data_IF_846909165605
#
_entry.id   IF_846909165605
#
_cell.length_a   1.000
_cell.length_b   1.000
_cell.length_c   1.000
_cell.angle_alpha   90.00
_cell.angle_beta   90.00
_cell.angle_gamma   90.00
#
_symmetry.space_group_name_H-M   'P 1'
#
loop_
_entity.id
_entity.type
_entity.pdbx_description
1 polymer ?
#
# COMPACT_ATOMS: atom_id res chain seq x y z
N UNK A 1 -68.88 -75.48 -73.53
CA UNK A 1 -69.57 -74.41 -74.52
C UNK A 1 -68.86 -73.14 -74.40
N UNK A 2 -67.46 -72.78 -75.27
CA UNK A 2 -67.98 -71.38 -75.95
C UNK A 2 -67.19 -70.26 -75.17
N UNK A 3 -66.32 -69.38 -75.11
CA UNK A 3 -65.09 -69.23 -76.26
C UNK A 3 -64.69 -67.22 -75.32
N UNK A 4 -63.28 -66.97 -76.00
CA UNK A 4 -62.49 -66.13 -75.75
C UNK A 4 -62.46 -64.95 -74.49
N UNK A 5 -61.48 -64.41 -74.42
CA UNK A 5 -60.50 -63.99 -75.42
C UNK A 5 -59.61 -63.20 -74.63
N UNK A 6 -57.82 -63.01 -74.83
CA UNK A 6 -57.35 -61.75 -74.86
C UNK A 6 -56.79 -60.60 -73.84
N UNK A 7 -55.38 -60.67 -73.45
CA UNK A 7 -54.47 -59.98 -73.87
C UNK A 7 -55.38 -58.24 -72.70
N UNK A 8 -53.94 -57.87 -71.87
CA UNK A 8 -53.10 -56.75 -72.06
C UNK A 8 -51.59 -56.82 -71.25
N UNK A 9 -50.50 -57.12 -71.53
CA UNK A 9 -49.45 -56.61 -70.64
C UNK A 9 -48.66 -55.60 -71.41
N UNK A 10 -48.52 -54.83 -70.29
CA UNK A 10 -48.17 -53.35 -70.66
C UNK A 10 -47.39 -52.59 -69.04
N UNK A 11 -47.60 -53.24 -68.21
CA UNK A 11 -47.47 -52.40 -66.90
C UNK A 11 -45.98 -52.31 -66.07
N UNK A 12 -44.95 -53.47 -65.84
CA UNK A 12 -44.00 -54.10 -65.52
C UNK A 12 -42.40 -53.14 -65.66
N UNK A 13 -42.33 -52.01 -67.14
CA UNK A 13 -41.40 -51.90 -67.99
C UNK A 13 -40.96 -50.34 -66.67
N UNK A 14 -42.37 -49.77 -66.70
CA UNK A 14 -42.44 -47.90 -66.25
C UNK A 14 -41.91 -47.81 -64.77
N UNK A 15 -42.40 -49.07 -63.90
CA UNK A 15 -42.74 -49.12 -62.24
C UNK A 15 -40.86 -49.48 -61.94
N UNK A 16 -40.38 -50.04 -62.41
CA UNK A 16 -38.79 -50.61 -62.38
C UNK A 16 -38.05 -49.33 -62.34
N UNK A 17 -37.95 -48.48 -63.16
CA UNK A 17 -37.49 -47.55 -63.71
C UNK A 17 -37.57 -46.36 -62.84
N UNK A 18 -38.71 -46.40 -62.23
CA UNK A 18 -39.36 -45.07 -61.49
C UNK A 18 -38.58 -45.72 -59.95
N UNK A 19 -38.41 -46.70 -59.93
CA UNK A 19 -38.11 -47.28 -58.46
C UNK A 19 -36.47 -47.57 -58.41
N UNK A 20 -36.10 -47.23 -59.22
CA UNK A 20 -34.34 -47.35 -59.33
C UNK A 20 -34.16 -45.68 -59.15
N UNK A 21 -35.16 -44.65 -59.84
CA UNK A 21 -34.19 -43.35 -59.67
C UNK A 21 -34.93 -42.85 -58.36
N UNK A 22 -36.03 -43.25 -57.79
CA UNK A 22 -35.95 -42.88 -56.71
C UNK A 22 -35.08 -43.43 -55.34
N UNK A 23 -34.49 -44.17 -56.08
CA UNK A 23 -33.32 -44.92 -54.69
C UNK A 23 -32.20 -44.17 -54.90
N UNK A 24 -31.37 -44.19 -56.69
CA UNK A 24 -30.29 -43.31 -56.88
C UNK A 24 -30.57 -41.60 -55.67
N UNK A 25 -32.04 -41.40 -56.08
CA UNK A 25 -32.31 -39.94 -55.20
C UNK A 25 -31.92 -40.32 -53.77
N UNK A 26 -32.43 -40.78 -53.49
CA UNK A 26 -32.10 -41.25 -51.96
C UNK A 26 -31.25 -40.93 -51.33
N UNK A 27 -30.14 -42.52 -52.50
CA UNK A 27 -28.49 -42.32 -51.55
C UNK A 27 -27.80 -41.20 -52.37
N UNK A 28 -28.19 -40.53 -53.12
CA UNK A 28 -27.65 -39.03 -53.19
C UNK A 28 -27.70 -37.81 -51.93
N UNK A 29 -29.05 -38.01 -51.65
CA UNK A 29 -28.84 -37.14 -50.51
C UNK A 29 -28.35 -37.65 -49.15
N UNK A 30 -28.75 -39.05 -48.91
CA UNK A 30 -27.69 -39.68 -48.26
C UNK A 30 -26.68 -38.93 -47.48
N UNK A 31 -26.01 -39.24 -49.35
CA UNK A 31 -24.23 -39.12 -49.37
C UNK A 31 -24.53 -37.40 -48.97
N UNK A 32 -25.03 -36.72 -49.74
CA UNK A 32 -24.57 -34.83 -48.95
C UNK A 32 -24.99 -34.79 -47.83
N UNK A 33 -25.99 -35.62 -46.94
CA UNK A 33 -26.37 -35.30 -45.70
C UNK A 33 -24.92 -35.84 -44.76
N UNK A 34 -24.59 -37.40 -45.14
CA UNK A 34 -23.16 -37.59 -44.86
C UNK A 34 -21.55 -36.42 -44.88
N UNK A 35 -21.95 -36.07 -46.21
CA UNK A 35 -20.34 -34.95 -46.41
C UNK A 35 -20.88 -33.88 -45.68
N UNK A 36 -21.99 -33.13 -45.75
CA UNK A 36 -22.11 -32.35 -45.00
C UNK A 36 -21.97 -32.30 -42.98
N UNK A 37 -22.73 -33.19 -42.48
CA UNK A 37 -22.30 -33.79 -41.25
C UNK A 37 -20.91 -33.89 -41.35
N UNK A 38 -19.82 -34.76 -41.86
CA UNK A 38 -18.53 -34.62 -41.46
C UNK A 38 -17.93 -33.29 -41.93
N UNK A 39 -18.40 -32.31 -42.57
CA UNK A 39 -17.70 -30.83 -42.73
C UNK A 39 -18.09 -30.43 -41.18
N UNK A 40 -19.05 -30.68 -40.96
CA UNK A 40 -19.94 -29.75 -39.74
C UNK A 40 -18.43 -30.26 -38.42
N UNK A 41 -18.05 -31.43 -38.20
CA UNK A 41 -17.51 -32.39 -37.23
C UNK A 41 -16.16 -31.79 -37.94
N UNK A 42 -15.62 -31.68 -38.41
CA UNK A 42 -14.03 -30.87 -39.18
C UNK A 42 -13.99 -29.46 -38.42
N UNK A 43 -15.04 -28.95 -38.76
CA UNK A 43 -15.08 -27.46 -38.68
C UNK A 43 -15.39 -27.42 -37.27
N UNK A 44 -15.98 -28.15 -36.55
CA UNK A 44 -15.59 -28.39 -34.78
C UNK A 44 -14.84 -28.40 -34.37
N UNK A 45 -14.34 -29.42 -34.74
CA UNK A 45 -12.68 -30.11 -34.31
C UNK A 45 -11.90 -29.13 -34.72
N UNK A 46 -11.63 -28.67 -35.83
CA UNK A 46 -10.91 -27.36 -36.54
C UNK A 46 -10.94 -25.90 -35.02
N UNK A 47 -12.19 -25.83 -35.09
CA UNK A 47 -12.55 -24.92 -33.75
C UNK A 47 -12.05 -24.55 -32.64
N UNK A 48 -11.85 -26.44 -32.18
CA UNK A 48 -11.53 -26.70 -30.92
C UNK A 48 -9.67 -26.71 -30.87
N UNK A 49 -9.24 -27.01 -32.39
CA UNK A 49 -8.07 -27.17 -32.36
C UNK A 49 -6.92 -25.34 -32.61
N UNK A 50 -7.43 -25.10 -32.90
CA UNK A 50 -7.17 -23.59 -32.32
C UNK A 50 -7.40 -23.20 -30.89
N UNK A 51 -7.36 -23.86 -29.96
CA UNK A 51 -6.32 -23.50 -28.78
C UNK A 51 -5.63 -22.64 -28.76
N UNK A 52 -5.58 -21.27 -28.85
CA UNK A 52 -4.23 -20.10 -28.86
C UNK A 52 -3.80 -20.59 -27.44
N UNK A 53 -2.34 -21.40 -27.39
CA UNK A 53 -1.41 -21.43 -26.61
C UNK A 53 -1.38 -20.35 -26.24
N UNK A 54 -2.25 -19.24 -25.10
CA UNK A 54 -1.70 -17.57 -24.75
C UNK A 54 -0.12 -18.33 -23.92
N UNK A 55 0.72 -17.45 -24.75
CA UNK A 55 2.04 -17.98 -24.14
C UNK A 55 1.87 -17.00 -23.01
N UNK A 56 1.89 -17.64 -21.59
CA UNK A 56 2.16 -16.50 -20.38
C UNK A 56 3.39 -16.44 -19.60
N UNK A 57 3.80 -14.91 -19.23
CA UNK A 57 5.31 -15.49 -18.88
C UNK A 57 4.84 -14.76 -17.04
N UNK A 58 5.66 -15.52 -16.37
CA UNK A 58 5.78 -15.16 -15.25
C UNK A 58 7.12 -14.17 -14.90
N UNK A 59 6.28 -12.98 -14.24
CA UNK A 59 7.27 -11.86 -14.05
C UNK A 59 6.47 -10.96 -12.37
N UNK A 60 7.96 -10.88 -12.10
CA UNK A 60 8.06 -10.21 -10.77
C UNK A 60 8.05 -8.57 -10.95
N UNK A 61 8.06 -8.07 -9.89
CA UNK A 61 8.36 -6.57 -9.61
C UNK A 61 8.84 -6.51 -7.96
N UNK A 62 9.88 -6.00 -7.78
CA UNK A 62 10.23 -5.75 -6.45
C UNK A 62 10.94 -4.44 -6.29
N UNK A 63 10.63 -3.42 -5.23
CA UNK A 63 11.03 -2.13 -5.10
C UNK A 63 12.36 -2.56 -4.56
N UNK A 64 13.32 -1.39 -5.20
CA UNK A 64 14.72 -2.22 -4.77
C UNK A 64 15.17 -1.11 -3.44
N UNK A 65 16.39 -1.76 -3.04
CA UNK A 65 16.90 -0.90 -1.58
C UNK A 65 16.31 -0.77 -0.29
N UNK A 66 15.06 -1.48 -0.30
CA UNK A 66 14.43 -1.76 0.96
C UNK A 66 15.07 -2.46 1.45
N UNK A 67 15.55 -1.60 3.08
CA UNK A 67 16.68 -3.00 4.08
C UNK A 67 15.91 -3.43 4.66
N UNK A 68 17.01 -5.02 4.87
CA UNK A 68 16.08 -5.66 5.43
C UNK A 68 16.54 -5.27 7.07
N UNK A 69 15.76 -5.72 8.15
CA UNK A 69 15.51 -5.61 9.69
C UNK A 69 15.14 -6.62 10.26
N UNK A 70 15.74 -7.05 10.99
CA UNK A 70 15.09 -7.94 11.56
C UNK A 70 14.49 -7.58 12.96
N UNK A 71 13.44 -8.10 13.89
CA UNK A 71 12.48 -7.45 14.87
C UNK A 71 13.86 -7.96 16.05
N UNK A 72 14.10 -7.28 17.49
CA UNK A 72 15.07 -7.27 17.96
C UNK A 72 14.37 -7.79 19.35
N UNK A 73 13.50 -8.45 19.51
CA UNK A 73 12.27 -8.73 20.28
C UNK A 73 11.35 -9.53 20.26
N UNK A 74 11.08 -10.65 20.52
CA UNK A 74 9.77 -11.30 20.33
C UNK A 74 8.39 -10.42 19.81
N UNK A 75 8.11 -9.41 19.90
CA UNK A 75 6.88 -8.84 20.10
C UNK A 75 7.17 -7.64 19.27
N UNK A 76 8.14 -7.18 18.29
CA UNK A 76 8.48 -6.24 17.80
C UNK A 76 8.68 -5.90 16.43
N UNK A 77 7.79 -6.99 16.19
CA UNK A 77 7.49 -6.92 14.41
C UNK A 77 7.29 -5.19 13.46
N UNK A 78 5.80 -4.93 14.69
CA UNK A 78 5.35 -3.77 14.00
C UNK A 78 6.76 -2.91 13.77
N UNK A 79 7.57 -2.55 14.96
CA UNK A 79 8.65 -1.60 15.16
C UNK A 79 9.78 -2.16 13.90
N UNK A 80 9.99 -3.12 13.73
CA UNK A 80 11.08 -3.60 12.25
C UNK A 80 10.27 -3.40 11.32
N UNK A 81 9.12 -3.60 10.81
CA UNK A 81 8.72 -3.52 9.33
C UNK A 81 8.74 -1.54 9.12
N UNK A 82 8.54 -0.88 10.44
CA UNK A 82 8.63 0.34 10.26
C UNK A 82 10.12 1.29 9.88
N UNK A 83 10.86 0.55 11.01
CA UNK A 83 12.30 0.51 10.46
C UNK A 83 12.90 0.58 9.38
N UNK A 84 11.95 -0.93 8.32
CA UNK A 84 12.54 -0.81 7.28
C UNK A 84 12.03 0.01 5.96
N UNK A 85 10.86 0.30 6.42
CA UNK A 85 10.54 1.54 5.37
C UNK A 85 10.97 2.77 5.99
N UNK A 86 11.16 3.05 6.91
CA UNK A 86 12.01 4.61 7.64
C UNK A 86 13.36 4.51 6.93
N UNK A 87 13.66 3.31 6.90
CA UNK A 87 15.43 3.48 6.26
C UNK A 87 15.37 3.46 5.09
N UNK A 88 14.38 2.87 4.18
CA UNK A 88 14.54 3.20 2.62
C UNK A 88 14.23 4.31 2.07
N UNK A 89 13.54 5.19 3.08
CA UNK A 89 13.50 6.34 3.02
C UNK A 89 14.47 7.58 3.08
N UNK A 90 15.06 6.79 3.86
CA UNK A 90 16.22 7.85 4.64
C UNK A 90 17.66 7.00 4.84
N UNK A 91 17.92 6.10 3.96
CA UNK A 91 19.19 5.42 3.52
C UNK A 91 20.32 6.14 4.47
N UNK A 92 20.67 7.36 4.38
CA UNK A 92 21.63 7.66 5.35
C UNK A 92 21.96 8.04 6.61
N UNK A 93 20.81 7.00 7.21
CA UNK A 93 20.29 7.57 8.65
C UNK A 93 20.31 6.16 9.25
N UNK A 94 20.87 5.94 10.30
CA UNK A 94 20.65 5.00 11.24
C UNK A 94 19.74 4.83 12.36
N UNK A 95 18.30 3.65 12.47
CA UNK A 95 17.25 4.52 13.07
C UNK A 95 17.91 3.01 13.96
N UNK A 96 17.67 3.78 15.43
CA UNK A 96 17.93 2.25 16.55
C UNK A 96 16.35 2.06 16.62
N UNK A 97 16.00 0.33 16.21
CA UNK A 97 14.57 0.06 16.52
C UNK A 97 14.30 0.49 17.67
N UNK A 98 15.10 0.69 19.20
CA UNK A 98 14.51 0.54 20.55
C UNK A 98 13.93 2.09 20.51
N UNK A 99 13.90 3.34 19.41
CA UNK A 99 13.62 4.40 19.66
C UNK A 99 12.15 4.39 18.84
N UNK A 100 12.40 2.93 18.10
CA UNK A 100 10.82 3.29 17.72
C UNK A 100 9.80 2.39 18.67
N UNK A 101 10.54 1.29 19.19
CA UNK A 101 9.84 0.43 19.89
C UNK A 101 8.83 1.03 21.34
N UNK A 102 10.09 2.33 22.13
CA UNK A 102 9.32 2.87 22.88
C UNK A 102 8.24 3.26 22.42
N UNK A 103 8.29 4.43 21.37
CA UNK A 103 7.16 5.59 21.09
C UNK A 103 6.12 3.97 20.51
N UNK A 104 6.10 3.30 20.15
CA UNK A 104 4.93 2.73 19.82
C UNK A 104 4.40 1.71 20.55
N UNK A 105 4.93 2.19 21.72
CA UNK A 105 4.34 1.61 23.62
C UNK A 105 4.34 0.64 22.88
N UNK A 106 5.22 -0.53 22.23
CA UNK A 106 5.47 -1.72 22.36
C UNK A 106 5.73 -2.81 23.28
N UNK A 107 4.76 -3.12 23.78
CA UNK A 107 5.19 -4.49 24.69
C UNK A 107 5.08 -5.78 24.55
N UNK A 108 6.00 -7.07 25.53
CA UNK A 108 5.89 -8.14 25.58
C UNK A 108 4.23 -8.64 25.61
N UNK A 109 3.58 -8.23 26.10
CA UNK A 109 2.52 -8.61 26.38
C UNK A 109 1.14 -8.14 25.36
N UNK A 110 1.02 -7.05 23.81
CA UNK A 110 0.63 -6.55 23.73
C UNK A 110 1.30 -6.52 21.69
N UNK A 111 2.36 -6.29 22.07
CA UNK A 111 3.00 -6.47 20.79
C UNK A 111 2.71 -4.90 20.09
N UNK A 112 3.30 -4.49 19.46
CA UNK A 112 2.89 -2.81 18.89
C UNK A 112 1.27 -2.88 18.28
N UNK A 113 0.85 -2.08 18.69
CA UNK A 113 -0.37 -1.64 18.14
C UNK A 113 -0.63 -1.25 16.94
N UNK A 114 -1.54 -1.28 15.60
CA UNK A 114 -1.26 -0.23 14.45
C UNK A 114 -1.60 1.10 14.63
N UNK A 115 -2.40 1.79 15.64
CA UNK A 115 -2.25 3.16 15.85
C UNK A 115 -1.15 3.68 16.05
N UNK A 116 -0.17 2.71 17.12
CA UNK A 116 1.24 3.41 17.35
C UNK A 116 2.43 2.80 16.22
N UNK A 117 2.43 1.99 15.65
CA UNK A 117 3.06 1.87 14.41
C UNK A 117 2.68 3.04 13.75
N UNK A 118 1.50 3.90 13.08
CA UNK A 118 1.03 4.73 12.86
C UNK A 118 1.45 6.13 13.43
N UNK A 119 1.35 6.45 14.70
CA UNK A 119 2.11 7.49 15.15
C UNK A 119 3.63 7.83 15.40
N UNK A 120 4.11 6.28 15.24
CA UNK A 120 5.67 6.55 15.47
C UNK A 120 6.45 6.55 13.83
N UNK A 121 5.64 6.43 13.21
CA UNK A 121 5.98 6.96 11.71
C UNK A 121 6.00 8.62 11.92
N UNK A 122 4.84 8.90 12.07
CA UNK A 122 4.78 10.47 12.35
C UNK A 122 5.62 11.34 13.45
N UNK A 123 6.89 10.69 13.99
CA UNK A 123 7.72 11.18 15.13
C UNK A 123 8.25 12.46 15.36
N UNK A 124 7.96 13.09 16.11
CA UNK A 124 8.57 13.98 16.15
C UNK A 124 9.58 14.49 17.99
N UNK A 125 10.05 15.67 17.93
CA UNK A 125 10.65 15.99 19.30
C UNK A 125 9.67 16.68 20.42
N UNK A 126 8.32 16.45 19.77
CA UNK A 126 7.46 16.43 20.78
C UNK A 126 6.70 15.31 21.22
N UNK A 127 6.83 14.36 20.21
CA UNK A 127 6.14 12.75 20.46
C UNK A 127 6.99 12.64 22.05
N UNK A 128 6.33 12.31 22.67
CA UNK A 128 6.25 11.97 24.26
C UNK A 128 5.54 10.75 24.49
N UNK A 129 5.99 9.52 24.68
CA UNK A 129 5.26 8.39 25.50
C UNK A 129 4.76 8.71 27.19
N UNK A 130 3.40 8.33 26.53
CA UNK A 130 2.49 8.78 27.85
C UNK A 130 3.43 8.42 29.30
N UNK A 131 3.49 8.62 30.38
CA UNK A 131 4.12 8.73 31.54
C UNK A 131 3.70 7.46 32.15
N UNK A 132 2.65 6.63 31.79
CA UNK A 132 2.18 5.69 32.78
C UNK A 132 1.84 4.81 31.84
N UNK A 133 2.49 3.50 31.30
CA UNK A 133 2.39 2.69 30.73
C UNK A 133 2.94 1.55 31.70
N UNK A 134 1.98 0.66 31.71
CA UNK A 134 1.22 -0.80 32.62
C UNK A 134 2.58 -1.30 32.65
N UNK A 135 2.47 -2.18 31.10
CA UNK A 135 3.64 -3.38 30.61
C UNK A 135 5.00 -2.82 30.44
N UNK A 136 6.09 -3.47 30.63
CA UNK A 136 7.60 -3.61 30.69
C UNK A 136 7.78 -3.13 29.41
N UNK A 137 8.36 -1.94 28.72
CA UNK A 137 8.51 -1.25 27.72
C UNK A 137 10.39 -1.89 27.52
N UNK A 138 10.41 -2.40 26.16
CA UNK A 138 11.76 -2.89 26.01
C UNK A 138 12.25 -1.66 25.14
N UNK A 139 13.30 -0.76 25.26
CA UNK A 139 14.23 -1.35 26.43
C UNK A 139 13.63 -0.68 27.92
N UNK A 140 14.01 -1.17 29.34
CA UNK A 140 13.51 -0.26 30.34
C UNK A 140 14.30 1.15 30.55
N UNK A 141 15.28 1.92 30.00
CA UNK A 141 14.99 3.38 29.84
C UNK A 141 15.20 3.63 28.47
N UNK A 142 13.94 4.39 27.91
CA UNK A 142 13.35 4.93 26.82
C UNK A 142 13.77 6.12 26.59
N UNK A 143 14.18 6.64 25.77
CA UNK A 143 14.20 8.69 25.77
C UNK A 143 13.33 9.48 26.09
N UNK A 144 13.42 9.94 27.10
CA UNK A 144 12.28 11.10 27.45
C UNK A 144 11.29 11.95 26.36
N UNK A 145 11.75 12.30 25.29
CA UNK A 145 11.41 12.95 24.15
C UNK A 145 12.03 12.31 23.18
N UNK A 146 11.28 10.99 22.61
CA UNK A 146 11.44 10.65 21.40
C UNK A 146 12.97 9.83 21.14
N UNK A 147 13.25 9.95 19.19
CA UNK A 147 14.18 9.59 18.72
C UNK A 147 15.46 10.92 18.78
N UNK A 148 15.06 11.99 19.56
CA UNK A 148 15.66 13.43 19.76
C UNK A 148 15.33 13.76 20.95
N UNK A 149 16.61 13.63 22.16
CA UNK A 149 16.29 13.88 22.85
C UNK A 149 15.66 15.32 23.71
N UNK A 150 15.01 15.45 24.51
CA UNK A 150 14.08 16.15 25.36
C UNK A 150 14.43 17.98 24.91
N UNK A 151 16.10 17.88 25.10
CA UNK A 151 16.38 19.32 24.79
C UNK A 151 16.37 20.53 23.53
N UNK A 152 15.57 20.10 22.23
CA UNK A 152 15.38 20.49 21.68
C UNK A 152 13.81 20.61 21.19
N UNK A 153 12.54 20.52 22.19
CA UNK A 153 11.53 20.99 22.06
C UNK A 153 10.95 22.35 22.41
N UNK A 154 11.48 22.90 23.07
CA UNK A 154 11.80 24.21 23.74
C UNK A 154 13.06 25.32 22.67
N UNK A 155 13.63 24.82 21.52
CA UNK A 155 14.87 25.40 20.75
C UNK A 155 14.39 25.92 19.95
N UNK A 156 14.78 27.08 19.12
CA UNK A 156 14.40 27.31 17.94
C UNK A 156 15.49 26.27 16.89
N UNK A 157 14.63 26.07 15.81
CA UNK A 157 14.37 24.75 15.22
C UNK A 157 15.87 25.25 13.98
N UNK A 158 16.24 26.77 13.64
CA UNK A 158 17.20 26.79 12.84
C UNK A 158 18.76 26.32 13.93
N UNK A 159 18.80 25.64 15.66
CA UNK A 159 19.42 25.45 16.11
C UNK A 159 19.48 23.77 16.27
N UNK A 160 18.41 23.21 15.85
CA UNK A 160 18.40 21.64 15.76
C UNK A 160 19.24 21.04 14.40
N UNK A 161 19.79 20.03 15.00
CA UNK A 161 20.20 19.82 13.55
C UNK A 161 19.24 19.30 12.61
N UNK A 162 19.65 19.14 11.43
CA UNK A 162 18.60 18.95 9.80
C UNK A 162 17.93 17.40 10.37
N UNK A 163 18.76 16.27 10.90
CA UNK A 163 19.04 15.10 11.11
C UNK A 163 17.98 15.26 12.00
N UNK A 164 17.00 15.76 12.43
CA UNK A 164 15.42 15.93 13.30
C UNK A 164 14.41 15.63 12.49
N UNK A 165 14.07 16.83 11.12
CA UNK A 165 12.94 17.16 10.59
C UNK A 165 13.24 16.46 9.74
N UNK A 166 14.48 15.36 9.20
CA UNK A 166 14.80 14.89 7.80
C UNK A 166 14.02 13.21 8.32
N UNK A 167 13.40 13.07 9.78
CA UNK A 167 12.52 11.60 9.89
C UNK A 167 11.18 11.18 10.14
N UNK A 168 10.18 12.72 9.79
CA UNK A 168 9.34 13.31 10.43
C UNK A 168 8.35 12.84 9.00
N UNK A 169 8.73 11.84 8.49
CA UNK A 169 8.15 11.45 7.28
C UNK A 169 6.43 11.40 7.25
N UNK A 170 5.61 11.79 5.82
CA UNK A 170 3.74 11.71 6.40
C UNK A 170 3.94 10.22 6.20
N UNK A 171 3.87 9.26 7.20
CA UNK A 171 3.31 8.73 7.50
C UNK A 171 1.94 8.21 7.28
N UNK A 172 1.06 8.21 6.12
CA UNK A 172 -0.06 8.51 6.13
C UNK A 172 -0.93 6.57 6.33
N UNK A 173 -1.57 6.61 7.02
CA UNK A 173 -2.52 5.26 7.24
C UNK A 173 -3.66 5.65 6.06
N UNK A 174 -3.44 3.85 5.55
CA UNK A 174 -4.61 3.30 5.42
C UNK A 174 -5.42 2.42 5.85
N UNK A 175 -6.21 2.87 6.62
CA UNK A 175 -7.25 2.20 7.43
C UNK A 175 -8.70 2.31 6.66
N UNK A 176 -9.20 1.18 6.05
CA UNK A 176 -9.91 1.58 5.61
C UNK A 176 -11.51 2.04 6.39
N UNK A 177 -11.41 1.95 7.82
CA UNK A 177 -12.46 2.28 8.46
C UNK A 177 -11.99 2.31 9.95
N UNK A 178 -10.84 2.84 10.34
CA UNK A 178 -9.99 3.54 11.70
C UNK A 178 -11.58 3.80 12.83
N UNK A 179 -12.52 4.49 12.23
CA UNK A 179 -13.32 4.80 12.85
C UNK A 179 -14.81 4.22 13.93
N UNK A 180 -14.56 2.77 12.85
CA UNK A 180 -15.47 1.59 13.45
C UNK A 180 -14.85 0.96 14.32
N UNK A 181 -14.75 0.79 15.47
CA UNK A 181 -14.56 -0.57 16.36
C UNK A 181 -16.03 -1.25 16.36
N UNK A 182 -16.02 -2.72 16.10
CA UNK A 182 -16.91 -3.31 15.65
C UNK A 182 -16.54 -4.57 16.99
N UNK A 183 -17.96 -5.12 17.35
CA UNK A 183 -17.25 -6.43 17.92
C UNK A 183 -16.62 -7.45 16.85
N UNK A 184 -15.41 -8.05 17.95
CA UNK A 184 -14.33 -8.56 17.01
C UNK A 184 -15.18 -10.18 16.71
N UNK A 185 -15.76 -10.99 17.07
CA UNK A 185 -16.47 -11.94 16.14
C UNK A 185 -16.99 -11.63 14.85
N UNK A 186 -17.98 -10.20 14.68
CA UNK A 186 -17.97 -9.68 13.64
C UNK A 186 -17.03 -9.14 12.59
N UNK A 187 -15.82 -8.46 13.60
CA UNK A 187 -14.50 -8.09 12.44
C UNK A 187 -14.29 -9.20 11.95
N UNK A 188 -13.94 -10.34 13.02
CA UNK A 188 -13.12 -11.40 12.34
C UNK A 188 -13.88 -12.14 10.58
N UNK A 189 -15.47 -12.64 11.18
CA UNK A 189 -16.42 -12.68 10.13
C UNK A 189 -16.55 -11.67 8.96
N UNK A 190 -15.99 -10.76 8.88
CA UNK A 190 -16.58 -9.30 8.29
C UNK A 190 -16.41 -10.24 6.62
N UNK A 191 -17.39 -10.48 6.33
CA UNK A 191 -17.31 -10.35 4.28
C UNK A 191 -17.22 -9.11 3.50
N UNK A 192 -17.89 -8.06 4.41
CA UNK A 192 -18.01 -6.78 3.52
C UNK A 192 -16.81 -6.14 3.40
N UNK A 193 -16.04 -6.25 4.10
CA UNK A 193 -14.61 -5.85 3.88
C UNK A 193 -13.67 -6.69 2.76
N UNK A 194 -13.72 -5.98 1.84
CA UNK A 194 -12.90 -6.58 0.37
C UNK A 194 -11.36 -6.56 0.88
N UNK A 195 -10.78 -7.59 0.58
CA UNK A 195 -9.53 -6.95 0.23
C UNK A 195 -9.04 -6.51 -0.43
N UNK A 196 -8.28 -5.02 -0.47
CA UNK A 196 -7.77 -4.18 -1.67
C UNK A 196 -6.38 -4.73 -2.01
N UNK A 197 -6.06 -5.64 -2.55
CA UNK A 197 -4.84 -6.14 -3.59
C UNK A 197 -4.47 -5.59 -4.43
N UNK A 198 -5.50 -5.43 -4.89
CA UNK A 198 -5.36 -4.85 -6.93
C UNK A 198 -5.24 -3.02 -5.92
N UNK A 199 -5.72 -2.41 -5.13
CA UNK A 199 -5.34 -1.32 -4.46
C UNK A 199 -3.67 -1.27 -4.05
N UNK A 200 -3.27 -1.95 -3.00
CA UNK A 200 -2.20 -2.29 -3.10
C UNK A 200 -1.09 -2.42 -3.75
N UNK A 201 -1.27 -3.41 -4.74
CA UNK A 201 -0.22 -3.06 -6.01
C UNK A 201 0.03 -1.71 -7.04
N UNK A 202 -1.27 -1.76 -7.21
CA UNK A 202 -1.55 -0.45 -8.47
C UNK A 202 -1.01 1.06 -7.75
N UNK A 203 -1.59 0.96 -6.59
CA UNK A 203 -1.26 2.46 -5.79
C UNK A 203 -0.36 2.84 -5.27
N UNK A 204 0.74 1.51 -4.91
CA UNK A 204 1.71 1.55 -3.98
C UNK A 204 2.69 0.82 -4.46
N UNK A 205 2.41 -0.72 -4.97
CA UNK A 205 4.12 -1.18 -5.08
C UNK A 205 5.03 -0.93 -6.52
N UNK A 206 3.53 -0.59 -7.23
CA UNK A 206 4.21 0.00 -8.71
C UNK A 206 5.24 1.23 -8.45
N UNK A 207 4.76 2.32 -7.66
CA UNK A 207 5.08 3.32 -7.43
C UNK A 207 6.01 3.17 -6.52
N UNK A 208 6.92 2.27 -6.49
CA UNK A 208 8.08 2.40 -5.46
C UNK A 208 7.30 3.09 -3.83
N UNK A 209 6.47 2.31 -3.45
CA UNK A 209 5.69 2.44 -1.85
C UNK A 209 5.50 1.04 -1.35
N UNK A 210 6.52 0.72 -0.47
CA UNK A 210 6.17 -0.32 0.71
C UNK A 210 5.13 0.02 1.35
N UNK A 211 4.35 -1.12 1.48
CA UNK A 211 3.67 -1.12 2.60
C UNK A 211 3.59 -2.34 3.80
N UNK A 212 3.37 -1.75 4.68
CA UNK A 212 3.18 -2.59 6.12
C UNK A 212 2.04 -2.75 6.19
N UNK A 213 1.93 -3.83 6.53
CA UNK A 213 0.57 -5.14 6.39
C UNK A 213 0.76 -5.55 7.96
N UNK A 214 -0.55 -5.40 8.53
CA UNK A 214 -0.70 -5.96 10.05
C UNK A 214 -1.45 -7.69 9.27
N UNK A 215 -1.36 -8.57 9.49
CA UNK A 215 -1.95 -10.09 9.06
C UNK A 215 -1.55 -10.88 10.13
N UNK A 216 -2.21 -12.02 9.84
CA UNK A 216 -1.54 -13.20 10.60
C UNK A 216 -0.71 -13.96 10.88
N UNK A 217 0.45 -14.30 11.76
CA UNK A 217 2.00 -15.10 11.21
C UNK A 217 1.24 -16.29 10.55
N UNK A 218 0.78 -16.95 10.85
CA UNK A 218 -0.08 -18.37 10.12
C UNK A 218 -1.79 -17.89 9.99
N UNK A 219 -1.89 -18.87 9.11
CA UNK A 219 -3.42 -18.42 9.06
C UNK A 219 -4.37 -19.04 10.26
N UNK A 220 -5.06 -18.23 10.80
CA UNK A 220 -6.16 -18.31 12.39
C UNK A 220 -4.96 -18.25 13.54
N UNK A 221 -3.81 -17.31 13.19
CA UNK A 221 -2.73 -16.95 14.34
C UNK A 221 -2.83 -16.10 15.23
N UNK A 222 -1.45 -15.03 15.91
CA UNK A 222 -1.39 -14.30 16.45
C UNK A 222 -1.27 -13.08 15.29
N UNK A 223 -1.26 -11.54 15.62
CA UNK A 223 -1.19 -10.93 14.57
C UNK A 223 0.31 -10.60 14.21
N UNK A 224 0.74 -10.09 12.93
CA UNK A 224 2.09 -10.36 12.60
C UNK A 224 2.21 -9.14 11.93
N UNK A 225 3.33 -8.41 11.79
CA UNK A 225 3.72 -7.52 10.99
C UNK A 225 5.04 -7.76 9.71
N UNK A 226 4.32 -7.17 8.61
CA UNK A 226 5.03 -7.60 7.35
C UNK A 226 5.41 -6.38 6.46
N UNK A 227 6.37 -6.15 5.78
CA UNK A 227 6.46 -5.13 5.17
C UNK A 227 6.24 -5.59 3.32
N UNK A 228 5.18 -5.34 2.88
CA UNK A 228 5.06 -5.48 0.94
C UNK A 228 6.32 -4.63 0.52
N UNK A 229 6.99 -5.40 -0.47
CA UNK A 229 7.85 -4.98 -1.27
C UNK A 229 7.89 -5.14 -2.86
N UNK A 230 6.81 -6.20 -3.36
CA UNK A 230 7.13 -6.63 -4.81
C UNK A 230 5.77 -7.08 -4.86
N UNK A 231 5.78 -7.41 -5.88
CA UNK A 231 4.45 -8.66 -6.37
C UNK A 231 4.87 -9.52 -7.84
N UNK A 232 4.41 -10.52 -7.77
CA UNK A 232 4.19 -11.63 -8.88
C UNK A 232 3.08 -11.52 -10.00
N UNK A 233 3.05 -11.25 -11.32
CA UNK A 233 2.42 -11.61 -12.36
C UNK A 233 2.58 -12.29 -13.37
N UNK A 234 1.19 -12.96 -13.85
CA UNK A 234 1.35 -13.95 -14.84
C UNK A 234 1.01 -12.76 -16.58
N UNK A 235 1.92 -12.32 -17.04
CA UNK A 235 1.55 -11.62 -18.39
C UNK A 235 0.97 -12.41 -20.03
N UNK A 236 0.05 -12.66 -20.42
CA UNK A 236 -0.43 -12.73 -21.65
C UNK A 236 0.21 -12.07 -22.71
N UNK A 237 1.05 -12.75 -23.27
CA UNK A 237 2.47 -11.94 -24.58
C UNK A 237 0.87 -11.56 -25.37
N UNK A 238 0.01 -12.16 -25.79
CA UNK A 238 -1.24 -11.87 -26.64
C UNK A 238 -2.00 -10.36 -26.76
N UNK A 239 -2.66 -10.72 -25.61
CA UNK A 239 -3.05 -9.25 -24.99
C UNK A 239 -2.73 -8.47 -24.09
N UNK A 240 -1.31 -8.54 -23.64
CA UNK A 240 -0.70 -7.67 -23.12
C UNK A 240 -1.14 -7.56 -21.17
N UNK A 241 -2.29 -8.50 -20.95
CA UNK A 241 -3.17 -8.47 -19.96
C UNK A 241 -2.41 -9.28 -18.35
N UNK A 242 -2.07 -8.45 -17.46
CA UNK A 242 -1.40 -9.01 -16.47
C UNK A 242 -2.30 -9.38 -15.04
N UNK A 243 -1.93 -10.52 -14.67
CA UNK A 243 -2.90 -11.28 -13.78
C UNK A 243 -2.05 -11.36 -12.55
N UNK A 244 -2.47 -10.48 -11.26
CA UNK A 244 -1.47 -10.57 -10.11
C UNK A 244 -1.49 -12.12 -9.57
N UNK A 245 -0.40 -12.61 -9.05
CA UNK A 245 -0.34 -14.21 -8.45
C UNK A 245 0.08 -13.83 -7.17
N UNK A 246 0.57 -13.07 -7.11
CA UNK A 246 1.51 -13.33 -5.27
C UNK A 246 1.96 -11.57 -5.09
N UNK A 247 2.11 -11.82 -3.70
CA UNK A 247 2.61 -10.41 -2.74
C UNK A 247 4.17 -10.96 -2.71
N UNK A 248 5.06 -10.01 -2.42
CA UNK A 248 6.32 -10.67 -2.12
C UNK A 248 6.69 -9.33 -0.90
N UNK A 249 6.80 -9.98 0.20
CA UNK A 249 7.05 -9.13 1.34
C UNK A 249 8.45 -9.74 1.99
N UNK A 250 8.70 -8.68 2.84
CA UNK A 250 9.85 -8.64 3.97
C UNK A 250 9.22 -9.23 5.44
N UNK A 251 9.67 -10.59 5.90
CA UNK A 251 9.29 -10.69 7.46
C UNK A 251 10.12 -10.61 8.36
N UNK A 252 10.10 -9.19 9.31
CA UNK A 252 11.34 -9.07 10.29
C UNK A 252 11.36 -10.72 11.38
N UNK A 253 10.81 -11.07 11.06
CA UNK A 253 11.16 -12.67 12.28
C UNK A 253 11.84 -13.69 11.45
N UNK A 254 13.12 -13.59 11.59
CA UNK A 254 14.14 -14.08 10.83
C UNK A 254 14.56 -15.71 11.34
N UNK A 255 14.17 -16.00 13.34
CA UNK A 255 14.43 -17.15 13.44
C UNK A 255 13.39 -18.17 13.42
N UNK A 256 14.30 -19.29 13.58
CA UNK A 256 13.54 -20.61 13.73
C UNK A 256 13.69 -21.31 11.73
N UNK A 257 14.60 -20.64 10.95
CA UNK A 257 14.65 -21.21 9.86
C UNK A 257 13.33 -20.43 8.78
N UNK A 258 13.10 -19.37 9.45
CA UNK A 258 11.78 -18.57 8.93
C UNK A 258 12.74 -17.54 7.96
N UNK A 259 12.57 -17.35 6.47
CA UNK A 259 12.83 -16.83 5.28
C UNK A 259 12.78 -15.12 5.90
N UNK A 260 13.86 -14.41 5.24
CA UNK A 260 13.78 -12.85 5.90
C UNK A 260 12.91 -12.19 4.47
N UNK A 261 12.34 -12.73 2.84
CA UNK A 261 11.77 -12.34 2.54
C UNK A 261 10.60 -14.09 2.08
N UNK A 262 9.02 -13.78 1.90
CA UNK A 262 8.33 -14.43 1.55
C UNK A 262 7.43 -14.09 0.27
N UNK A 263 6.74 -15.22 -0.48
CA UNK A 263 5.85 -14.69 -1.59
C UNK A 263 4.38 -15.47 -1.13
N UNK A 264 3.40 -14.67 -0.99
CA UNK A 264 2.27 -15.32 -0.72
C UNK A 264 1.31 -15.38 -1.76
N UNK A 265 0.85 -16.54 -2.54
CA UNK A 265 -0.39 -16.35 -3.89
C UNK A 265 -1.36 -15.75 -2.96
N UNK A 266 -2.04 -14.76 -3.87
CA UNK A 266 -3.28 -13.48 -3.55
C UNK A 266 -3.92 -13.94 -2.88
N UNK A 267 -4.62 -15.30 -2.55
CA UNK A 267 -5.69 -15.64 -1.76
C UNK A 267 -5.25 -16.01 -0.77
N UNK A 268 -4.37 -16.92 -0.66
CA UNK A 268 -3.12 -16.58 0.96
C UNK A 268 -3.18 -15.47 1.58
N UNK A 269 -2.43 -14.71 0.82
CA UNK A 269 -2.19 -13.04 1.42
C UNK A 269 -3.41 -12.56 1.67
N UNK A 270 -5.06 -12.67 0.91
CA UNK A 270 -6.25 -11.92 1.74
C UNK A 270 -6.29 -12.59 2.50
N UNK A 271 -6.36 -14.22 3.06
CA UNK A 271 -6.76 -14.72 4.04
C UNK A 271 -6.21 -14.70 5.15
N UNK A 272 -4.30 -14.53 5.37
CA UNK A 272 -3.64 -13.94 6.45
C UNK A 272 -4.34 -12.38 6.80
N UNK A 273 -3.71 -11.48 5.85
CA UNK A 273 -4.41 -10.05 5.86
C UNK A 273 -5.51 -9.90 6.02
N UNK A 274 -6.59 -10.58 5.97
CA UNK A 274 -7.97 -10.75 7.12
C UNK A 274 -7.76 -10.94 8.25
N UNK A 275 -6.86 -10.36 9.36
CA UNK A 275 -6.73 -10.24 10.68
C UNK A 275 -7.23 -8.93 11.30
N UNK A 276 -7.70 -9.30 12.22
CA UNK A 276 -9.42 -7.86 13.16
C UNK A 276 -8.45 -7.91 14.31
N UNK A 277 -7.02 -6.50 14.36
CA UNK A 277 -6.76 -6.33 15.48
C UNK A 277 -7.25 -5.99 16.60
N UNK A 278 -7.89 -6.41 18.06
CA UNK A 278 -8.73 -6.39 18.76
C UNK A 278 -8.22 -4.66 19.63
N UNK A 279 -9.44 -3.79 19.82
CA UNK A 279 -8.70 -2.70 20.15
C UNK A 279 -8.95 -3.07 21.94
N UNK A 280 -10.15 -4.06 22.38
CA UNK A 280 -9.82 -4.10 23.89
C UNK A 280 -10.65 -6.05 23.90
N UNK A 281 -11.34 -6.50 24.65
CA UNK A 281 -11.52 -7.96 25.58
C UNK A 281 -12.88 -8.05 23.71
N UNK A 282 -13.84 -7.20 23.82
CA UNK A 282 -14.41 -7.06 23.09
C UNK A 282 -14.99 -6.34 21.26
N UNK A 283 -14.52 -5.37 20.93
CA UNK A 283 -14.07 -4.87 20.41
C UNK A 283 -12.79 -5.03 19.25
N UNK A 284 -12.70 -4.97 18.25
CA UNK A 284 -11.87 -5.23 17.35
C UNK A 284 -11.83 -3.87 15.98
N UNK A 285 -11.02 -3.49 15.64
CA UNK A 285 -11.05 -3.01 14.30
C UNK A 285 -11.08 -3.96 12.90
N UNK A 286 -11.70 -3.15 11.58
CA UNK A 286 -11.85 -4.14 10.45
C UNK A 286 -10.65 -4.22 10.09
N UNK A 287 -10.48 -5.79 8.95
CA UNK A 287 -9.52 -6.10 8.61
C UNK A 287 -9.17 -5.76 7.49
N UNK A 288 -7.74 -6.19 7.24
CA UNK A 288 -6.81 -5.70 5.89
C UNK A 288 -6.25 -3.87 6.58
N UNK A 289 -5.80 -4.50 7.00
CA UNK A 289 -4.82 -2.60 7.72
C UNK A 289 -3.62 -2.85 7.00
N UNK A 290 -3.31 -1.52 6.52
CA UNK A 290 -1.85 -1.20 5.65
C UNK A 290 -1.58 0.08 6.32
N UNK A 291 -0.41 0.00 6.22
CA UNK A 291 0.67 1.44 6.16
C UNK A 291 1.31 1.65 5.36
N UNK A 292 1.60 3.11 4.57
CA UNK A 292 2.03 3.41 3.35
C UNK A 292 2.47 4.88 4.00
N UNK A 293 4.28 4.79 3.91
CA UNK A 293 4.83 5.91 4.01
C UNK A 293 5.27 6.62 3.44
N UNK A 294 4.45 8.16 3.53
CA UNK A 294 5.20 8.53 2.16
C UNK A 294 5.61 10.33 2.41
N UNK A 295 7.03 10.49 2.39
CA UNK A 295 7.91 12.03 3.07
C UNK A 295 6.92 13.03 2.17
N UNK A 296 7.29 13.92 2.59
CA UNK A 296 6.74 15.79 1.71
C UNK A 296 7.95 15.45 0.95
N UNK A 297 7.67 15.91 -0.27
CA UNK A 297 8.52 16.12 -1.41
C UNK A 297 8.88 17.81 -0.94
N UNK A 298 10.25 17.68 -0.96
CA UNK A 298 10.53 19.40 -0.96
C UNK A 298 11.58 19.79 -2.31
N UNK A 299 11.12 20.55 -3.06
CA UNK A 299 12.16 20.86 -4.03
C UNK A 299 12.04 22.48 -4.59
N UNK A 300 13.26 22.43 -4.86
CA UNK A 300 13.74 24.14 -4.76
C UNK A 300 14.47 24.16 -6.01
N UNK A 301 13.70 25.08 -6.79
CA UNK A 301 14.34 26.04 -8.29
C UNK A 301 15.00 27.14 -8.01
N UNK A 302 16.05 27.34 -8.08
CA UNK A 302 16.53 28.47 -8.43
C UNK A 302 16.13 29.04 -10.09
N UNK A 303 15.47 30.62 -10.15
CA UNK A 303 14.89 31.13 -10.74
C UNK A 303 16.37 32.32 -10.49
N UNK A 304 16.67 33.09 -10.00
CA UNK A 304 18.22 33.71 -10.08
C UNK A 304 19.17 33.35 -9.16
N UNK A 305 20.02 34.00 -8.79
CA UNK A 305 21.14 34.02 -7.54
C UNK A 305 20.32 34.41 -6.20
N UNK A 306 19.38 35.44 -6.38
CA UNK A 306 18.72 35.72 -5.38
C UNK A 306 17.33 35.55 -5.25
N UNK A 307 16.88 34.38 -6.05
CA UNK A 307 15.45 33.81 -6.39
C UNK A 307 15.07 32.41 -6.89
N UNK A 308 14.64 32.15 -5.66
CA UNK A 308 13.67 30.46 -5.80
C UNK A 308 12.48 30.51 -5.52
N UNK A 309 11.80 29.47 -6.24
CA UNK A 309 10.79 28.87 -6.12
C UNK A 309 10.92 27.90 -5.20
N UNK A 310 10.58 27.38 -4.23
CA UNK A 310 10.21 26.39 -3.35
C UNK A 310 9.08 25.73 -3.27
N UNK A 311 8.93 24.23 -3.72
CA UNK A 311 7.85 23.57 -3.83
C UNK A 311 7.67 22.68 -2.95
N UNK A 312 6.45 22.86 -2.10
CA UNK A 312 6.52 21.26 -1.62
C UNK A 312 5.13 20.68 -1.83
N UNK A 313 5.26 19.45 -2.04
CA UNK A 313 4.67 18.88 -3.07
C UNK A 313 4.32 17.35 -2.20
N UNK A 314 2.94 17.31 -1.83
CA UNK A 314 2.34 16.02 -1.45
C UNK A 314 2.18 14.98 -2.42
N UNK A 315 2.23 13.77 -1.61
CA UNK A 315 2.21 12.26 -2.17
C UNK A 315 1.14 12.38 -2.84
N UNK A 316 0.77 12.37 -4.07
CA UNK A 316 -0.26 11.56 -4.86
C UNK A 316 -0.71 10.13 -4.27
N UNK A 317 -0.97 10.10 -3.40
CA UNK A 317 -1.77 8.32 -3.39
C UNK A 317 -2.80 7.90 -4.57
N UNK A 318 -3.88 8.89 -5.18
CA UNK A 318 -4.33 8.57 -5.79
C UNK A 318 -4.30 8.78 -7.38
N UNK A 319 -3.95 8.48 -8.44
CA UNK A 319 -3.87 9.26 -9.87
C UNK A 319 -4.83 10.21 -9.67
N UNK A 320 -4.94 11.66 -9.87
CA UNK A 320 -5.96 12.29 -10.10
C UNK A 320 -6.87 11.40 -11.17
N UNK A 321 -8.43 11.40 -11.09
CA UNK A 321 -8.97 10.69 -11.62
C UNK A 321 -9.24 10.62 -12.76
N UNK A 322 -8.76 9.47 -14.02
CA UNK A 322 -9.30 9.32 -15.34
C UNK A 322 -10.68 9.42 -14.82
N UNK A 323 -11.41 10.84 -15.86
CA UNK A 323 -13.02 10.80 -16.08
C UNK A 323 -14.11 9.97 -15.80
N UNK A 324 -12.96 8.05 -15.39
CA UNK A 324 -14.09 7.36 -15.50
C UNK A 324 -14.61 7.07 -13.89
N UNK A 325 -15.60 8.08 -13.97
CA UNK A 325 -16.53 7.81 -12.12
C UNK A 325 -17.36 6.55 -12.09
N UNK A 326 -16.82 5.22 -12.89
CA UNK A 326 -16.54 3.87 -12.46
C UNK A 326 -15.60 3.39 -11.28
N UNK A 327 -14.40 3.97 -11.25
CA UNK A 327 -13.40 3.72 -10.28
C UNK A 327 -13.51 3.59 -9.34
N UNK A 328 -14.27 4.78 -8.99
CA UNK A 328 -14.60 5.50 -7.43
C UNK A 328 -15.63 5.10 -7.02
N UNK A 329 -16.14 4.32 -7.47
CA UNK A 329 -17.97 3.60 -6.71
C UNK A 329 -16.88 2.14 -6.66
N UNK A 330 -16.01 1.72 -7.29
CA UNK A 330 -15.25 0.43 -6.02
C UNK A 330 -14.25 0.41 -5.24
N UNK A 331 -12.90 2.09 -5.29
CA UNK A 331 -12.08 2.04 -5.04
C UNK A 331 -12.71 1.93 -3.67
N UNK A 332 -12.08 0.95 -2.54
CA UNK A 332 -12.51 1.54 -0.93
C UNK A 332 -12.34 3.12 -0.60
N UNK A 333 -13.45 3.82 -0.44
CA UNK A 333 -13.26 5.47 0.90
C UNK A 333 -11.78 4.74 1.32
N UNK A 334 -11.03 5.63 1.14
CA UNK A 334 -9.79 5.24 1.80
C UNK A 334 -8.91 6.78 2.66
N UNK A 335 -9.79 7.17 3.09
CA UNK A 335 -9.62 8.56 3.73
C UNK A 335 -8.00 8.38 4.09
N UNK A 336 -7.09 9.14 3.26
CA UNK A 336 -6.43 9.93 3.92
C UNK A 336 -6.33 10.15 5.49
N UNK A 337 -6.15 9.65 6.45
CA UNK A 337 -6.40 9.97 7.85
C UNK A 337 -5.70 10.88 8.64
N UNK A 338 -4.53 11.19 7.89
CA UNK A 338 -3.78 12.16 8.65
C UNK A 338 -4.52 13.52 8.07
N UNK A 339 -4.36 14.64 8.68
CA UNK A 339 -4.52 15.95 8.49
C UNK A 339 -3.92 16.73 8.64
N UNK A 340 -2.74 17.31 7.78
CA UNK A 340 -1.84 18.44 8.45
C UNK A 340 -2.18 19.45 8.62
N UNK A 341 -2.27 20.08 9.95
CA UNK A 341 -2.72 21.33 10.61
C UNK A 341 -1.55 22.56 10.29
N UNK A 342 -1.78 23.50 10.20
CA UNK A 342 -0.20 24.65 10.21
C UNK A 342 0.86 24.41 9.54
N UNK A 343 0.71 24.01 7.94
CA UNK A 343 2.09 24.76 7.41
C UNK A 343 3.17 25.83 7.56
N UNK A 344 4.07 25.74 8.16
CA UNK A 344 5.35 26.62 8.14
C UNK A 344 6.28 26.20 6.78
N UNK A 345 6.86 27.07 6.24
CA UNK A 345 8.35 26.91 5.83
C UNK A 345 9.08 27.89 6.77
N UNK A 346 10.24 27.73 6.83
CA UNK A 346 11.38 28.23 7.49
C UNK A 346 12.65 28.36 6.60
N UNK A 347 13.22 29.71 6.54
CA UNK A 347 14.28 29.60 5.59
C UNK A 347 15.69 30.09 6.79
N UNK A 348 16.57 29.39 6.44
CA UNK A 348 17.59 30.08 7.82
C UNK A 348 18.92 29.96 6.80
N UNK A 349 19.88 30.96 6.95
CA UNK A 349 21.10 31.25 6.61
C UNK A 349 22.46 30.19 7.23
N UNK A 350 23.09 29.07 6.17
CA UNK A 350 23.96 29.52 6.96
C UNK A 350 25.66 28.93 6.92
N UNK A 351 26.38 29.38 7.87
CA UNK A 351 27.49 30.37 7.36
C UNK A 351 28.29 29.19 7.01
N UNK A 352 28.39 27.24 7.07
CA UNK A 352 29.43 26.22 6.14
C UNK A 352 28.32 25.39 6.03
N UNK A 353 28.12 24.22 5.00
CA UNK A 353 27.05 23.48 4.41
C UNK A 353 26.79 22.29 5.31
N UNK A 354 27.54 22.12 6.56
CA UNK A 354 27.56 21.28 7.49
C UNK A 354 28.02 21.97 9.12
N UNK A 355 27.69 23.35 9.32
CA UNK A 355 27.90 23.79 10.82
C UNK A 355 26.63 23.16 11.52
N UNK A 356 27.01 21.99 12.50
CA UNK A 356 26.61 21.76 13.67
C UNK A 356 25.77 22.80 14.31
N UNK A 357 26.00 24.19 14.00
CA UNK A 357 25.71 25.37 14.49
C UNK A 357 24.94 26.55 14.21
N UNK A 358 24.42 27.09 14.78
CA UNK A 358 23.92 28.33 14.71
C UNK A 358 22.99 28.09 13.22
N UNK A 359 21.73 28.44 12.63
CA UNK A 359 21.69 28.76 11.92
C UNK A 359 20.70 30.10 12.19
N UNK A 360 20.92 31.71 11.19
CA UNK A 360 20.13 32.70 11.69
C UNK A 360 18.85 32.51 10.60
N UNK A 361 17.70 32.31 11.06
CA UNK A 361 15.99 32.03 10.82
C UNK A 361 16.31 33.75 9.87
N UNK A 362 16.03 33.69 8.52
CA UNK A 362 15.98 34.71 7.49
C UNK A 362 14.39 34.66 7.64
N UNK A 363 13.78 33.26 7.34
CA UNK A 363 12.40 33.66 7.47
C UNK A 363 11.31 32.85 7.66
N UNK A 364 10.24 33.08 7.62
CA UNK A 364 9.19 32.07 8.27
C UNK A 364 7.59 32.93 7.94
N UNK A 365 7.12 31.64 7.17
CA UNK A 365 5.86 31.92 6.86
C UNK A 365 4.81 30.81 7.14
N UNK A 366 3.75 30.95 7.54
CA UNK A 366 2.72 29.99 7.75
C UNK A 366 2.05 30.37 6.30
N UNK A 367 1.87 28.79 6.04
CA UNK A 367 1.16 28.56 4.88
C UNK A 367 -0.58 28.20 5.22
N UNK A 368 -1.19 29.31 4.96
CA UNK A 368 -3.24 29.01 5.17
C UNK A 368 -3.35 27.85 4.52
N UNK A 369 -3.54 26.84 5.28
CA UNK A 369 -4.25 25.73 4.85
C UNK A 369 -5.46 25.96 4.32
N UNK A 370 -6.25 26.10 3.54
CA UNK A 370 -7.39 25.24 3.32
C UNK A 370 -7.92 24.24 4.17
N UNK A 371 -9.26 24.58 4.88
CA UNK A 371 -9.19 23.40 6.20
C UNK A 371 -9.45 21.88 5.76
N UNK A 372 -9.08 21.73 4.38
CA UNK A 372 -8.64 20.30 3.96
C UNK A 372 -8.31 19.90 2.94
N UNK A 373 -7.17 19.20 3.80
CA UNK A 373 -5.85 18.58 2.71
C UNK A 373 -6.64 17.91 1.82
N UNK A 374 -6.16 18.33 0.27
CA UNK A 374 -6.40 17.04 -0.69
C UNK A 374 -4.75 16.88 -0.85
N UNK A 375 -5.00 14.99 -1.35
CA UNK A 375 -3.74 14.59 -1.71
C UNK A 375 -3.34 15.41 -3.19
N UNK A 376 -2.22 14.98 -3.88
CA UNK A 376 -1.78 15.78 -4.98
C UNK A 376 -1.38 16.95 -4.82
N UNK A 377 -2.27 17.69 -3.57
CA UNK A 377 -1.68 19.56 -3.99
C UNK A 377 -0.39 20.06 -4.14
N UNK A 378 -0.19 21.29 -4.52
CA UNK A 378 1.66 21.68 -4.30
C UNK A 378 1.86 22.97 -4.03
N UNK A 379 1.97 23.50 -3.32
CA UNK A 379 2.58 24.86 -2.81
C UNK A 379 3.65 24.89 -3.38
N UNK A 380 3.60 26.22 -4.20
CA UNK A 380 4.77 27.15 -4.45
C UNK A 380 4.93 28.09 -4.28
N UNK A 381 6.02 28.75 -3.12
CA UNK A 381 6.58 30.08 -2.54
C UNK A 381 7.64 30.74 -3.27
N UNK A 382 7.16 31.60 -4.12
CA UNK A 382 8.46 32.66 -4.62
C UNK A 382 9.56 33.08 -3.56
N UNK A 383 11.18 32.83 -3.14
CA UNK A 383 11.19 34.08 -2.08
C UNK A 383 12.46 34.70 -2.83
N UNK A 384 12.87 35.69 -2.31
CA UNK A 384 13.88 36.53 -2.58
C UNK A 384 14.85 36.86 -1.59
N UNK A 385 16.28 35.95 -1.44
CA UNK A 385 16.90 35.98 -0.46
C UNK A 385 17.64 37.22 -0.20
N UNK A 386 17.73 37.72 0.82
CA UNK A 386 18.87 38.90 1.49
C UNK A 386 19.96 38.88 0.95
N UNK A 387 21.06 39.61 0.19
CA UNK A 387 22.32 39.85 0.51
C UNK A 387 23.17 39.60 1.39
N UNK A 388 22.85 38.33 2.08
CA UNK A 388 23.56 37.89 3.54
C UNK A 388 24.65 37.37 3.52
N UNK A 389 25.66 36.91 2.49
CA UNK A 389 26.65 36.69 2.50
C UNK A 389 27.24 34.69 2.79
N UNK A 390 25.87 34.30 2.82
CA UNK A 390 26.44 32.80 3.14
C UNK A 390 26.25 32.02 1.86
N UNK A 391 27.17 31.10 2.35
CA UNK A 391 27.31 29.62 1.19
C UNK A 391 26.13 29.36 1.26
N UNK A 392 25.18 28.92 1.53
CA UNK A 392 24.06 28.17 2.03
C UNK A 392 23.22 28.48 2.56
N UNK A 393 21.54 28.14 2.40
CA UNK A 393 20.37 27.99 2.46
C UNK A 393 20.07 27.00 3.05
N UNK A 394 19.11 26.80 4.28
CA UNK A 394 18.44 25.62 5.01
C UNK A 394 16.77 26.03 4.64
N UNK A 395 16.41 24.93 3.96
CA UNK A 395 14.81 25.40 4.18
C UNK A 395 14.24 24.34 4.64
N UNK A 396 12.99 24.57 5.48
CA UNK A 396 12.38 23.42 6.43
C UNK A 396 11.38 23.67 5.99
N UNK A 397 10.07 22.37 5.77
CA UNK A 397 8.66 22.66 5.47
C UNK A 397 8.19 21.85 6.21
N UNK A 398 7.42 22.38 7.29
CA UNK A 398 6.84 21.83 8.31
C UNK A 398 5.20 22.15 8.40
N UNK A 399 4.69 20.50 8.86
CA UNK A 399 2.91 20.92 9.77
C UNK A 399 3.45 20.09 10.69
N UNK A 400 1.82 20.27 11.75
CA UNK A 400 1.71 19.92 12.58
C UNK A 400 0.56 18.80 12.72
N UNK A 401 0.48 17.45 12.51
CA UNK A 401 -0.46 16.66 12.79
C UNK A 401 -1.14 15.85 13.77
N UNK A 402 -2.25 16.36 14.59
CA UNK A 402 -2.68 16.12 15.20
C UNK A 402 -3.47 14.64 15.22
N UNK A 403 -3.56 13.79 16.20
CA UNK A 403 -4.68 12.82 16.35
C UNK A 403 -4.47 11.96 17.52
N UNK A 404 -5.69 11.34 17.59
CA UNK A 404 -5.87 10.23 18.92
C UNK A 404 -5.53 8.74 19.29
N UNK A 405 -4.52 8.49 19.85
CA UNK A 405 -4.56 7.55 19.91
C UNK A 405 -5.56 6.46 20.53
N UNK A 406 -6.15 5.44 20.70
CA UNK A 406 -7.40 4.88 21.17
C UNK A 406 -6.70 4.39 22.78
N UNK A 407 -7.87 4.13 23.69
CA UNK A 407 -7.57 3.32 24.86
C UNK A 407 -7.78 1.50 24.14
N UNK A 408 -6.86 0.95 24.91
CA UNK A 408 -6.50 -0.28 24.41
C UNK A 408 -6.70 -1.23 25.68
N UNK A 409 -7.70 -2.67 25.72
CA UNK A 409 -7.74 -3.06 27.03
C UNK A 409 -6.55 -4.31 26.79
N UNK A 410 -5.51 -5.18 27.37
CA UNK A 410 -5.58 -6.34 27.46
C UNK A 410 -5.62 -6.95 28.49
N UNK A 411 -6.45 -7.85 28.63
CA UNK A 411 -6.34 -9.16 29.37
C UNK A 411 -6.41 -8.35 31.09
N UNK A 412 -7.62 -9.11 31.66
CA UNK A 412 -8.00 -8.40 33.30
C UNK A 412 -7.91 -6.83 33.95
N UNK A 413 -8.83 -5.71 32.83
CA UNK A 413 -9.22 -4.22 33.39
C UNK A 413 -7.68 -3.68 33.34
N UNK A 414 -6.71 -4.25 32.59
CA UNK A 414 -5.63 -2.82 32.81
C UNK A 414 -5.62 -2.30 31.12
N UNK A 415 -5.40 -1.15 31.29
CA UNK A 415 -6.05 -0.50 30.09
C UNK A 415 -4.50 0.18 30.03
N UNK A 416 -4.60 0.42 28.88
CA UNK A 416 -3.23 1.55 27.48
C UNK A 416 -4.31 2.73 27.71
N UNK A 417 -4.09 3.81 28.37
CA UNK A 417 -4.84 4.72 28.49
C UNK A 417 -4.86 5.49 26.98
N UNK A 418 -5.73 5.98 26.76
CA UNK A 418 -6.22 7.04 25.23
C UNK A 418 -5.32 8.30 25.79
N UNK A 419 -4.35 8.78 24.39
CA UNK A 419 -4.32 9.89 24.24
C UNK A 419 -4.23 10.87 23.53
N UNK A 420 -3.85 11.82 23.50
CA UNK A 420 -3.66 13.03 21.95
C UNK A 420 -2.41 13.26 22.13
N UNK A 421 -2.02 13.19 20.63
CA UNK A 421 -0.84 13.92 20.44
C UNK A 421 -0.85 14.43 19.10
N UNK A 422 0.46 15.31 19.04
CA UNK A 422 0.31 16.05 18.10
C UNK A 422 2.07 16.20 17.49
N UNK A 423 2.54 16.09 16.40
CA UNK A 423 3.60 15.92 15.96
C UNK A 423 3.87 16.81 14.74
N UNK A 424 5.05 17.24 14.71
CA UNK A 424 5.57 18.24 13.39
C UNK A 424 6.38 16.68 12.69
N UNK A 425 5.33 17.01 10.95
CA UNK A 425 5.90 16.51 9.97
C UNK A 425 6.25 17.18 8.94
N UNK A 426 7.45 16.54 8.07
CA UNK A 426 7.96 17.65 7.13
C UNK A 426 9.24 17.03 6.30
N UNK A 427 10.24 18.18 5.93
CA UNK A 427 11.03 17.40 5.27
C UNK A 427 12.01 18.75 5.63
N UNK A 428 13.35 18.99 5.22
CA UNK A 428 14.44 19.92 4.91
C UNK A 428 15.46 19.46 4.22
N UNK A 429 15.70 20.32 3.21
CA UNK A 429 17.07 20.22 2.48
C UNK A 429 17.98 21.56 2.38
N UNK A 430 19.02 20.89 2.41
CA UNK A 430 20.48 22.18 2.07
C UNK A 430 20.37 22.56 0.71
N UNK A 431 20.68 23.84 0.23
CA UNK A 431 21.09 23.85 -1.44
C UNK A 431 21.95 25.47 -1.12
N UNK A 432 23.15 25.03 -2.28
CA UNK A 432 24.26 25.67 -1.89
C UNK A 432 24.21 27.02 -2.52
N UNK A 433 24.24 28.13 -2.69
CA UNK A 433 24.18 29.65 -3.31
C UNK A 433 24.99 29.66 -3.98
#
# INVERSE_FOLDING_TARGET
MSVDGSRCGGGLRNSLMLSLVVVLLQLLLLHHSIINAMNLSINKMMKIRSATTSTTTRQQFIIQDIPYLHQITDYSCGDASLNMVLSYYYPQKIIDQRAIIDVARTSNHTGTLSLDVVRSARFSPLSSTPASQVYIQFPEQAPTSGWFNSKFANKSQASVPVNIFEHSGLATVYYPDRKWLIPCEVARNDTTTKCWVDHLVNEFLKNDIPVICLMNFKVDSGGHYRVAVGYEFEKDISSNKEVLTGIIMLDPWDRNNNPTMVTYGVDLFCKMWKHAEPNDDKTCFKPYFGIAAFPLSISVSENSKTNFNIKVTYPCVFPPSNKDRKQAENSPDLPLTTTIQHLTIEISALSKPNSNGQASIMFTENIPLTNTFTACDSHMLSYNLPNIGADSIRIIARGMVCDTVLPTEYNTNVWSPSYKYCDYVGGAIIHQL
#
